data_IF_422259745299
#
_entry.id   IF_422259745299
#
_cell.length_a   1.000
_cell.length_b   1.000
_cell.length_c   1.000
_cell.angle_alpha   90.00
_cell.angle_beta   90.00
_cell.angle_gamma   90.00
#
_symmetry.space_group_name_H-M   'P 1'
#
loop_
_entity.id
_entity.type
_entity.pdbx_description
1 polymer ?
#
# COMPACT_ATOMS: atom_id res chain seq x y z
N UNK A 1 10.84 9.30 -6.46
CA UNK A 1 9.92 9.95 -6.93
C UNK A 1 8.79 10.44 -5.81
N UNK A 2 8.20 11.39 -5.46
CA UNK A 2 6.81 11.87 -4.99
C UNK A 2 5.94 11.41 -5.14
N UNK A 3 5.56 10.84 -4.01
CA UNK A 3 4.23 10.08 -3.56
C UNK A 3 2.99 11.12 -3.09
N UNK A 4 2.01 10.39 -3.91
CA UNK A 4 0.76 11.37 -4.24
C UNK A 4 -0.54 10.65 -3.45
N UNK A 5 -1.52 10.99 -2.74
CA UNK A 5 -2.37 10.48 -2.57
C UNK A 5 -3.67 11.37 -2.62
N UNK A 6 -4.89 11.37 -3.26
CA UNK A 6 -6.01 12.05 -3.94
C UNK A 6 -7.01 11.37 -2.85
N UNK A 7 -7.62 12.56 -2.32
CA UNK A 7 -8.42 12.50 -1.13
C UNK A 7 -9.87 13.57 -1.24
N UNK A 8 -10.53 12.99 -1.29
CA UNK A 8 -11.98 13.66 -1.84
C UNK A 8 -12.51 14.21 -0.57
N UNK A 9 -13.14 15.17 -0.34
CA UNK A 9 -13.35 16.07 0.62
C UNK A 9 -15.10 15.87 0.29
N UNK A 10 -15.59 16.95 0.81
CA UNK A 10 -17.64 16.98 0.53
C UNK A 10 -17.29 18.27 -0.43
N UNK A 11 -16.39 19.55 -0.43
CA UNK A 11 -16.53 20.08 -1.04
C UNK A 11 -15.48 19.75 -2.12
N UNK A 12 -14.05 19.33 -1.94
CA UNK A 12 -12.67 19.44 -2.81
C UNK A 12 -12.33 17.96 -2.96
N UNK A 13 -11.39 17.99 -4.14
CA UNK A 13 -9.86 17.05 -4.11
C UNK A 13 -9.38 17.82 -3.65
N UNK A 14 -8.34 17.20 -2.57
CA UNK A 14 -6.98 17.60 -1.96
C UNK A 14 -5.72 16.47 -2.24
N UNK A 15 -4.94 16.85 -3.19
CA UNK A 15 -3.48 16.14 -3.20
C UNK A 15 -2.77 16.29 -2.19
N UNK A 16 -2.30 15.31 -1.81
CA UNK A 16 -1.37 15.10 -0.33
C UNK A 16 -0.05 14.04 -1.08
N UNK A 17 1.48 15.45 -1.12
CA UNK A 17 2.44 14.97 -1.81
C UNK A 17 3.29 14.88 -0.78
N UNK A 18 4.22 13.29 -0.42
CA UNK A 18 5.10 13.62 0.12
C UNK A 18 6.57 13.24 -0.87
N UNK A 19 7.55 13.97 -0.17
CA UNK A 19 8.85 14.20 -1.35
C UNK A 19 9.87 13.64 -0.31
N UNK A 20 9.51 13.39 1.24
CA UNK A 20 10.49 12.81 2.31
C UNK A 20 10.77 11.17 2.06
N UNK A 21 11.77 10.78 2.65
CA UNK A 21 11.79 9.04 2.64
C UNK A 21 11.24 8.42 3.93
N UNK A 22 10.39 7.57 4.03
CA UNK A 22 9.57 6.87 5.13
C UNK A 22 10.66 6.77 6.15
N UNK A 23 10.09 7.18 7.60
CA UNK A 23 10.93 6.83 8.50
C UNK A 23 10.34 5.86 9.43
N UNK A 24 11.09 5.40 10.10
CA UNK A 24 11.04 3.88 11.13
C UNK A 24 9.47 4.18 11.95
N UNK A 25 8.63 5.18 12.06
CA UNK A 25 7.19 4.92 12.34
C UNK A 25 6.41 4.01 11.48
N UNK A 26 6.78 4.70 10.24
CA UNK A 26 5.91 4.55 8.63
C UNK A 26 6.22 3.00 8.73
N UNK A 27 7.84 2.34 8.62
CA UNK A 27 8.31 0.72 8.88
C UNK A 27 7.31 -0.14 9.53
N UNK A 28 7.10 0.69 10.49
CA UNK A 28 6.21 -0.39 11.31
C UNK A 28 4.97 -0.52 10.84
N UNK A 29 4.27 0.44 10.75
CA UNK A 29 2.81 0.61 10.15
C UNK A 29 2.71 -0.21 9.17
N UNK A 30 4.08 0.10 7.72
CA UNK A 30 3.91 -0.91 6.77
C UNK A 30 3.96 -2.64 6.94
N UNK A 31 4.88 -3.14 8.06
CA UNK A 31 5.12 -4.13 8.41
C UNK A 31 4.11 -4.89 8.91
N UNK A 32 2.64 -3.64 9.37
CA UNK A 32 1.60 -4.42 10.28
C UNK A 32 0.96 -4.68 8.79
N UNK A 33 0.64 -3.90 7.77
CA UNK A 33 0.17 -3.55 6.94
C UNK A 33 0.65 -5.64 6.16
N UNK A 34 1.67 -5.41 5.95
CA UNK A 34 2.63 -6.65 5.13
C UNK A 34 1.96 -8.01 5.74
N UNK A 35 2.13 -7.83 7.19
CA UNK A 35 1.97 -9.19 8.35
C UNK A 35 0.29 -9.83 7.96
N UNK A 36 -0.75 -8.61 7.96
CA UNK A 36 -2.23 -8.94 7.67
C UNK A 36 -1.93 -9.74 6.16
N UNK A 37 -1.62 -9.09 5.51
CA UNK A 37 -1.63 -10.03 3.98
C UNK A 37 -0.81 -11.24 3.81
N UNK A 38 0.30 -11.19 4.45
CA UNK A 38 1.06 -12.75 4.70
C UNK A 38 -0.18 -13.69 5.19
N UNK A 39 -1.23 -13.44 6.53
CA UNK A 39 -1.71 -14.31 7.16
C UNK A 39 -3.30 -14.44 6.03
N UNK A 40 -3.58 -13.47 5.55
CA UNK A 40 -4.70 -13.96 4.65
C UNK A 40 -4.51 -14.58 3.13
N UNK A 41 -3.57 -14.54 2.88
CA UNK A 41 -2.69 -14.94 1.69
C UNK A 41 -1.99 -16.33 1.67
N UNK A 42 -1.61 -16.37 2.79
CA UNK A 42 -0.68 -17.77 3.01
C UNK A 42 -0.75 -19.19 2.77
N UNK A 43 -2.42 -19.61 3.03
CA UNK A 43 -3.10 -20.74 2.91
C UNK A 43 -4.04 -20.46 2.03
N UNK A 44 -3.49 -21.81 0.97
CA UNK A 44 -3.54 -22.11 -0.64
C UNK A 44 -5.37 -21.90 -0.33
N UNK A 45 -6.28 -22.65 0.76
CA UNK A 45 -7.76 -22.89 0.66
C UNK A 45 -8.31 -21.84 1.44
N UNK A 46 -7.81 -20.43 2.08
CA UNK A 46 -8.02 -19.63 2.73
C UNK A 46 -8.61 -18.31 1.91
N UNK A 47 -9.93 -18.21 1.82
CA UNK A 47 -10.60 -17.22 1.30
C UNK A 47 -10.29 -15.66 2.33
N UNK A 48 -9.80 -14.51 2.21
CA UNK A 48 -9.89 -13.91 3.22
C UNK A 48 -11.75 -13.30 3.57
N UNK A 49 -11.51 -13.51 5.10
CA UNK A 49 -13.15 -12.96 5.78
C UNK A 49 -13.71 -11.11 5.17
N UNK A 50 -14.68 -11.07 5.22
CA UNK A 50 -15.36 -9.87 5.83
C UNK A 50 -14.55 -9.12 6.96
N UNK A 51 -14.26 -9.67 7.94
CA UNK A 51 -13.46 -9.20 9.24
C UNK A 51 -12.22 -8.84 8.67
N UNK A 52 -10.85 -9.84 8.13
CA UNK A 52 -10.00 -9.84 7.65
C UNK A 52 -10.34 -8.77 6.53
N UNK A 53 -10.64 -8.31 5.38
CA UNK A 53 -10.58 -7.75 4.92
C UNK A 53 -10.60 -6.11 5.41
N UNK A 54 -11.79 -6.27 6.49
CA UNK A 54 -11.98 -4.88 6.96
C UNK A 54 -10.64 -4.58 7.57
N UNK A 55 -9.72 -5.23 8.32
CA UNK A 55 -8.76 -4.87 9.05
C UNK A 55 -7.51 -4.91 8.22
N UNK A 56 -7.39 -5.08 7.22
CA UNK A 56 -6.38 -4.97 5.77
C UNK A 56 -6.91 -3.55 5.46
N UNK A 57 -8.06 -3.20 5.45
CA UNK A 57 -8.30 -1.50 4.50
C UNK A 57 -8.05 -0.78 5.69
N UNK A 58 -8.67 -1.27 7.09
CA UNK A 58 -8.53 0.16 8.26
C UNK A 58 -7.00 -0.33 8.68
N UNK A 59 -5.84 -1.05 8.12
CA UNK A 59 -4.20 -0.76 8.60
C UNK A 59 -3.79 0.02 7.23
N UNK A 60 -4.58 -0.12 6.20
CA UNK A 60 -3.95 0.81 5.00
C UNK A 60 -4.10 1.99 5.27
N UNK A 61 -5.46 2.62 5.75
CA UNK A 61 -5.94 3.73 5.82
C UNK A 61 -4.88 4.58 7.16
N UNK A 62 -5.00 3.40 7.78
CA UNK A 62 -3.64 3.77 9.31
C UNK A 62 -2.50 4.37 8.87
N UNK A 63 -2.03 3.91 7.86
CA UNK A 63 -0.77 3.62 7.52
C UNK A 63 -0.56 5.34 6.68
N UNK A 64 -1.50 5.07 5.45
CA UNK A 64 -1.42 6.33 4.71
C UNK A 64 -2.08 7.74 5.47
N UNK A 65 -3.00 7.65 6.90
CA UNK A 65 -3.03 8.96 7.24
C UNK A 65 -1.67 9.67 8.15
N UNK A 66 -1.09 8.69 8.59
CA UNK A 66 0.49 8.60 9.05
C UNK A 66 1.56 9.21 8.41
N UNK A 67 1.64 8.21 7.32
CA UNK A 67 2.04 8.76 6.30
C UNK A 67 2.28 9.97 5.22
N UNK A 68 1.35 10.49 5.21
CA UNK A 68 1.29 11.82 4.28
C UNK A 68 0.71 12.95 5.45
N UNK A 69 0.65 12.55 6.44
CA UNK A 69 0.39 13.39 7.83
C UNK A 69 -0.77 14.67 7.25
N UNK A 70 -0.30 15.95 7.67
CA UNK A 70 -0.84 17.04 7.52
C UNK A 70 -2.10 17.07 7.98
N UNK A 71 -2.46 16.37 9.03
CA UNK A 71 -4.06 16.10 9.62
C UNK A 71 -4.95 15.52 9.33
N UNK A 72 -4.50 14.64 7.82
CA UNK A 72 -5.53 13.33 7.17
C UNK A 72 -5.85 12.43 8.35
N UNK A 73 -6.74 12.28 8.73
CA UNK A 73 -7.70 10.67 9.72
C UNK A 73 -7.77 9.48 8.81
N UNK A 74 -7.76 8.54 9.62
CA UNK A 74 -7.57 7.28 8.94
C UNK A 74 -9.44 7.57 8.26
N UNK A 75 -10.37 8.10 8.90
CA UNK A 75 -11.37 8.30 8.65
C UNK A 75 -11.37 9.19 6.90
N UNK A 76 -10.94 10.23 6.89
CA UNK A 76 -10.62 10.77 5.62
C UNK A 76 -9.97 10.07 4.52
N UNK A 77 -9.09 9.17 4.81
CA UNK A 77 -9.00 8.30 3.82
C UNK A 77 -9.81 7.19 3.54
N UNK A 78 -10.58 6.59 4.25
CA UNK A 78 -11.71 5.57 3.88
C UNK A 78 -12.94 6.08 3.23
N UNK A 79 -13.28 7.37 3.78
CA UNK A 79 -14.34 7.81 2.62
C UNK A 79 -14.19 8.94 2.04
N UNK A 80 -12.85 9.07 1.48
CA UNK A 80 -12.64 10.09 0.49
C UNK A 80 -11.39 9.58 -0.80
N UNK A 81 -10.57 8.42 -0.52
CA UNK A 81 -9.99 7.65 -1.09
C UNK A 81 -10.32 6.94 -2.29
N UNK A 82 -10.37 6.80 -3.68
CA UNK A 82 -10.98 6.25 -4.83
C UNK A 82 -10.37 4.52 -4.15
N UNK A 83 -11.48 3.94 -4.41
CA UNK A 83 -11.09 2.22 -4.55
C UNK A 83 -9.92 1.29 -5.36
N UNK A 84 -9.54 2.18 -6.33
CA UNK A 84 -8.69 1.48 -7.20
C UNK A 84 -7.47 2.77 -7.70
N UNK A 85 -7.20 3.49 -7.97
CA UNK A 85 -6.13 4.76 -8.16
C UNK A 85 -5.96 4.96 -6.59
N UNK A 86 -6.44 5.52 -5.33
CA UNK A 86 -6.41 5.50 -3.91
C UNK A 86 -6.16 4.51 -3.73
N UNK A 87 -6.09 3.30 -3.66
CA UNK A 87 -6.00 1.95 -3.43
C UNK A 87 -4.02 1.58 -3.61
N UNK A 88 -4.31 1.72 -4.62
CA UNK A 88 -3.19 1.58 -5.41
C UNK A 88 -2.11 2.68 -5.37
N UNK A 89 -2.13 4.06 -4.92
CA UNK A 89 -1.40 5.00 -4.16
C UNK A 89 -0.68 4.56 -3.06
N UNK A 90 -1.72 3.88 -2.10
CA UNK A 90 -1.21 3.80 -0.84
C UNK A 90 -0.43 2.46 -0.75
N UNK A 91 -0.77 1.57 -1.49
CA UNK A 91 0.16 0.21 -1.59
C UNK A 91 1.56 0.42 -2.59
N UNK A 92 1.68 1.66 -3.03
CA UNK A 92 2.96 1.91 -3.61
C UNK A 92 3.84 2.53 -2.61
N UNK A 93 3.17 3.69 -1.67
CA UNK A 93 3.69 4.08 -0.53
C UNK A 93 4.42 2.83 0.67
N UNK A 94 3.12 1.85 0.79
CA UNK A 94 3.60 0.82 1.88
C UNK A 94 4.72 -0.36 0.57
N UNK A 95 4.96 -0.40 -0.20
CA UNK A 95 6.10 -1.44 -1.35
C UNK A 95 7.31 0.13 -0.83
N UNK A 96 6.71 0.63 -1.39
CA UNK A 96 8.16 2.25 -1.45
C UNK A 96 8.79 2.05 0.24
N UNK A 97 8.26 2.06 1.39
CA UNK A 97 8.44 1.68 2.66
C UNK A 97 9.33 0.45 2.83
N UNK A 98 8.70 -0.32 2.75
CA UNK A 98 9.32 -1.80 2.45
C UNK A 98 10.34 -1.80 1.90
N UNK A 99 10.76 -1.23 1.05
CA UNK A 99 11.77 -1.00 0.35
C UNK A 99 11.59 -2.05 -0.99
N UNK A 100 10.42 -2.16 -1.22
CA UNK A 100 10.35 -3.46 -2.27
C UNK A 100 10.44 -2.80 -3.87
N UNK A 101 11.30 -3.20 -4.43
CA UNK A 101 11.46 -2.88 -5.93
C UNK A 101 10.25 -3.22 -6.68
N UNK A 102 9.38 -2.10 -6.97
CA UNK A 102 8.01 -2.29 -7.93
C UNK A 102 8.43 -2.24 -8.80
N UNK A 103 9.49 -2.24 -10.06
CA UNK A 103 10.01 -2.23 -10.80
C UNK A 103 10.95 -3.18 -11.31
N UNK A 104 11.12 -4.18 -10.42
CA UNK A 104 11.92 -5.37 -10.79
C UNK A 104 10.56 -6.61 -11.13
N UNK A 105 9.22 -6.42 -11.01
CA UNK A 105 8.56 -7.57 -11.61
C UNK A 105 8.21 -7.16 -13.07
N UNK A 106 8.67 -6.71 -13.66
CA UNK A 106 9.20 -7.19 -15.53
C UNK A 106 10.10 -7.75 -15.96
N UNK A 107 10.72 -8.04 -14.91
CA UNK A 107 11.43 -9.19 -15.44
C UNK A 107 10.98 -10.39 -16.06
N UNK A 108 10.37 -10.43 -17.14
CA UNK A 108 10.02 -11.54 -18.13
C UNK A 108 11.61 -12.71 -17.48
N UNK A 109 10.73 -13.83 -17.40
CA UNK A 109 11.49 -15.12 -17.23
C UNK A 109 12.31 -15.12 -18.55
N UNK A 110 13.43 -14.82 -18.93
CA UNK A 110 14.42 -15.41 -19.98
C UNK A 110 14.04 -16.88 -20.05
N UNK A 111 13.97 -17.82 -20.78
CA UNK A 111 13.65 -18.82 -21.07
C UNK A 111 15.21 -19.49 -21.00
N UNK A 112 15.42 -20.30 -19.80
CA UNK A 112 16.87 -21.29 -19.71
C UNK A 112 16.91 -21.83 -20.97
N UNK A 113 18.50 -20.93 -21.71
CA UNK A 113 19.01 -21.61 -22.50
C UNK A 113 20.00 -22.87 -22.43
N UNK A 114 18.88 -23.96 -22.23
CA UNK A 114 20.17 -25.26 -22.17
C UNK A 114 21.38 -24.74 -22.98
N UNK A 115 21.84 -25.64 -22.14
CA UNK A 115 24.15 -25.81 -22.42
C UNK A 115 23.83 -26.98 -22.80
N UNK A 116 23.99 -26.23 -24.33
CA UNK A 116 24.25 -27.55 -25.45
C UNK A 116 25.94 -28.29 -25.15
N UNK A 117 25.54 -30.02 -24.86
CA UNK A 117 26.48 -30.45 -25.27
C UNK A 117 26.59 -31.48 -26.18
#
# INVERSE_FOLDING_TARGET
MPLELNVKTKDKTATYTRDQVPMLENLLDALEVQRLEIEMFSKADHQPTAKENKARIDALAKFAAKFWGHGLTQKDVLSGVSSVEGLAQIEKAVATTLGMDLSASDEEDEPDKDPKK
#
